data_IF_675016568756
#
_entry.id   IF_675016568756
#
_cell.length_a   1.000
_cell.length_b   1.000
_cell.length_c   1.000
_cell.angle_alpha   90.00
_cell.angle_beta   90.00
_cell.angle_gamma   90.00
#
_symmetry.space_group_name_H-M   'P 1'
#
loop_
_entity.id
_entity.type
_entity.pdbx_description
1 polymer ?
#
# COMPACT_ATOMS: atom_id res chain seq x y z
N UNK A 1 1.15 2.28 21.55
CA UNK A 1 2.19 1.32 21.59
C UNK A 1 1.37 0.06 22.04
N UNK A 2 2.04 -1.16 20.98
CA UNK A 2 1.02 -2.59 21.15
C UNK A 2 1.96 -3.59 21.88
N UNK A 3 1.24 -4.84 22.20
CA UNK A 3 2.48 -5.49 22.43
C UNK A 3 3.82 -6.43 22.02
N UNK A 4 3.36 -5.99 20.52
CA UNK A 4 4.83 -6.90 20.01
C UNK A 4 5.87 -5.36 20.03
N UNK A 5 5.19 -4.55 20.11
CA UNK A 5 6.82 -3.61 19.90
C UNK A 5 6.95 -3.43 21.46
N UNK A 6 6.41 -3.67 22.33
CA UNK A 6 6.83 -3.67 23.88
C UNK A 6 7.49 -4.93 23.75
N UNK A 7 7.40 -5.76 23.63
CA UNK A 7 8.03 -7.47 22.78
C UNK A 7 9.37 -7.33 22.33
N UNK A 8 9.59 -6.16 20.96
CA UNK A 8 10.51 -5.88 20.24
C UNK A 8 11.53 -4.87 21.66
N UNK A 9 11.00 -3.94 22.29
CA UNK A 9 12.03 -3.06 23.09
C UNK A 9 12.10 -3.94 24.66
N UNK A 10 11.79 -5.09 24.51
CA UNK A 10 12.64 -5.16 25.53
C UNK A 10 13.31 -6.80 25.47
N UNK A 11 14.09 -6.44 24.04
CA UNK A 11 15.36 -7.07 23.55
C UNK A 11 15.09 -8.74 24.01
N UNK A 12 13.38 -9.38 24.18
CA UNK A 12 13.37 -10.57 24.31
C UNK A 12 13.92 -12.10 23.27
N UNK A 13 13.69 -11.22 22.04
CA UNK A 13 13.85 -11.99 20.69
C UNK A 13 15.15 -12.30 20.44
N UNK A 14 15.49 -13.99 19.95
CA UNK A 14 16.82 -14.65 19.65
C UNK A 14 16.01 -15.08 19.31
N UNK A 15 17.25 -15.41 17.83
CA UNK A 15 17.09 -16.26 16.55
C UNK A 15 16.72 -17.80 16.63
N UNK A 16 16.22 -18.46 18.19
CA UNK A 16 16.09 -19.77 18.27
C UNK A 16 15.21 -19.60 19.52
N UNK A 17 14.19 -18.88 19.89
CA UNK A 17 13.59 -18.14 21.25
C UNK A 17 12.44 -19.44 20.64
N UNK A 18 12.34 -20.81 21.64
CA UNK A 18 11.42 -21.94 21.87
C UNK A 18 10.25 -21.66 23.10
N UNK A 19 10.59 -20.24 23.56
CA UNK A 19 9.81 -20.49 24.66
C UNK A 19 9.97 -19.08 25.86
N UNK A 20 9.07 -18.74 26.58
CA UNK A 20 9.88 -17.39 27.86
C UNK A 20 10.25 -18.06 29.14
N UNK A 21 11.09 -17.36 29.69
CA UNK A 21 11.24 -17.47 31.37
C UNK A 21 10.57 -16.66 32.19
N UNK A 22 10.88 -16.63 33.32
CA UNK A 22 10.24 -15.64 34.22
C UNK A 22 11.36 -14.46 34.25
N UNK A 23 12.24 -14.28 33.90
CA UNK A 23 13.51 -13.31 33.77
C UNK A 23 13.08 -12.39 32.52
N UNK A 24 12.18 -12.97 31.40
CA UNK A 24 11.63 -12.48 30.52
C UNK A 24 10.23 -11.29 30.80
N UNK A 25 9.56 -11.96 31.45
CA UNK A 25 8.56 -11.16 32.39
C UNK A 25 9.13 -9.82 33.23
N UNK A 26 10.42 -10.18 33.47
CA UNK A 26 10.98 -8.91 34.48
C UNK A 26 11.09 -7.89 33.73
N UNK A 27 11.91 -8.79 32.32
CA UNK A 27 11.89 -7.54 31.45
C UNK A 27 10.94 -7.08 30.76
N UNK A 28 9.93 -7.60 30.46
CA UNK A 28 8.66 -6.70 30.05
C UNK A 28 8.64 -5.72 31.05
N UNK A 29 8.51 -5.82 32.60
CA UNK A 29 7.41 -5.21 33.06
C UNK A 29 8.60 -4.11 33.36
N UNK A 30 10.17 -3.73 33.70
CA UNK A 30 11.22 -3.43 33.22
C UNK A 30 11.09 -2.37 32.46
N UNK A 31 10.86 -2.77 30.68
CA UNK A 31 10.90 -2.23 29.66
C UNK A 31 9.27 -0.72 30.09
N UNK A 32 8.42 -1.65 29.95
CA UNK A 32 7.38 -1.26 30.13
C UNK A 32 7.35 0.29 31.06
N UNK A 33 7.82 0.17 32.64
CA UNK A 33 8.13 1.00 33.23
C UNK A 33 8.96 2.35 32.64
N UNK A 34 10.14 1.62 31.60
CA UNK A 34 10.96 3.51 30.77
C UNK A 34 9.78 3.86 30.08
N UNK A 35 8.90 3.05 29.07
CA UNK A 35 8.50 3.71 28.04
C UNK A 35 7.34 4.44 29.01
N UNK A 36 7.10 4.18 29.84
CA UNK A 36 5.48 4.79 30.91
C UNK A 36 5.97 6.23 31.24
N UNK A 37 7.19 6.36 31.68
CA UNK A 37 8.12 7.04 32.39
C UNK A 37 8.22 7.76 31.14
N UNK A 38 8.50 7.69 30.10
CA UNK A 38 9.19 8.77 29.19
C UNK A 38 7.81 9.62 28.48
N UNK A 39 6.82 8.16 28.04
CA UNK A 39 5.39 8.98 27.45
C UNK A 39 4.22 8.23 28.73
N UNK A 40 3.38 9.20 29.59
CA UNK A 40 2.84 8.55 30.02
C UNK A 40 1.71 8.22 29.49
N UNK A 41 0.97 8.50 28.26
CA UNK A 41 0.12 8.45 27.42
C UNK A 41 0.23 6.44 26.99
N UNK A 42 1.10 5.93 27.13
CA UNK A 42 0.94 4.27 27.60
C UNK A 42 -0.22 4.04 27.93
N UNK A 43 -0.83 2.93 27.06
CA UNK A 43 -1.73 1.88 27.89
C UNK A 43 -0.75 0.76 28.89
N UNK A 44 -1.63 1.35 30.11
CA UNK A 44 -1.11 0.49 31.02
C UNK A 44 -1.82 -1.06 30.96
N UNK A 45 -2.46 -1.55 30.48
CA UNK A 45 -2.95 -2.66 30.40
C UNK A 45 -1.86 -3.32 28.82
N UNK A 46 -0.78 -2.77 28.50
CA UNK A 46 -0.17 -3.11 27.29
C UNK A 46 0.90 -4.10 28.05
N UNK A 47 1.58 -4.11 29.35
CA UNK A 47 2.43 -4.43 30.22
C UNK A 47 1.92 -6.23 30.41
N UNK A 48 0.54 -6.18 31.04
CA UNK A 48 0.01 -7.12 31.66
C UNK A 48 -0.49 -8.20 30.59
N UNK A 49 -0.82 -7.37 29.27
CA UNK A 49 -1.71 -8.46 28.01
C UNK A 49 -0.23 -9.12 27.46
N UNK A 50 0.84 -8.13 27.33
CA UNK A 50 1.95 -8.85 27.00
C UNK A 50 2.30 -9.91 27.38
N UNK A 51 2.77 -9.90 28.48
CA UNK A 51 3.09 -11.08 30.33
C UNK A 51 1.91 -12.45 29.56
N UNK A 52 0.72 -11.87 29.58
CA UNK A 52 -0.75 -12.96 29.34
C UNK A 52 -0.66 -13.66 28.34
N UNK A 53 -0.30 -12.77 27.30
CA UNK A 53 0.33 -13.68 25.56
C UNK A 53 1.66 -14.58 26.09
N UNK A 54 2.26 -14.15 26.64
CA UNK A 54 3.94 -14.87 27.20
C UNK A 54 3.20 -16.10 27.77
N UNK A 55 2.50 -16.20 28.53
CA UNK A 55 2.24 -17.44 29.67
C UNK A 55 0.95 -17.94 29.31
N UNK A 56 0.28 -17.73 28.42
CA UNK A 56 -1.21 -18.28 27.95
C UNK A 56 -1.22 -18.29 26.20
N UNK A 57 -0.35 -18.02 25.80
CA UNK A 57 -0.56 -17.47 24.06
C UNK A 57 1.01 -17.80 23.99
N UNK A 58 1.59 -18.62 24.32
CA UNK A 58 3.28 -18.70 24.16
C UNK A 58 3.16 -19.04 22.51
N UNK A 59 3.00 -20.00 22.07
CA UNK A 59 3.12 -20.31 20.91
C UNK A 59 2.64 -19.47 19.57
N UNK A 60 1.33 -18.50 19.53
CA UNK A 60 0.66 -17.70 18.50
C UNK A 60 1.64 -16.61 18.96
N UNK A 61 2.49 -15.63 19.83
CA UNK A 61 3.12 -14.76 20.46
C UNK A 61 4.58 -15.12 19.62
N UNK A 62 5.08 -16.40 19.66
CA UNK A 62 6.28 -16.58 18.75
C UNK A 62 6.47 -17.10 17.54
N UNK A 63 4.75 -17.37 16.75
CA UNK A 63 4.47 -17.49 15.40
C UNK A 63 4.46 -16.12 14.83
N UNK A 64 3.69 -15.43 15.65
CA UNK A 64 4.05 -13.56 15.02
C UNK A 64 5.21 -13.06 15.14
N UNK A 65 6.06 -13.31 16.03
CA UNK A 65 7.03 -12.94 16.17
C UNK A 65 8.78 -13.46 15.01
N UNK A 66 7.88 -14.30 14.45
CA UNK A 66 9.14 -15.15 13.22
C UNK A 66 8.08 -14.97 11.87
N UNK A 67 7.00 -14.53 12.24
CA UNK A 67 6.27 -14.17 10.47
C UNK A 67 7.07 -12.61 10.46
N UNK A 68 7.59 -11.96 9.40
CA UNK A 68 8.55 -10.99 8.52
C UNK A 68 7.09 -9.96 8.84
N UNK A 69 6.08 -9.91 7.91
CA UNK A 69 5.25 -9.33 7.56
C UNK A 69 4.36 -8.96 8.97
N UNK A 70 3.85 -9.85 9.82
CA UNK A 70 3.42 -9.61 10.96
C UNK A 70 4.27 -8.42 11.93
N UNK A 71 5.19 -9.60 12.05
CA UNK A 71 6.41 -8.80 13.60
C UNK A 71 6.68 -6.97 12.63
N UNK A 72 6.74 -7.54 11.07
CA UNK A 72 7.44 -5.75 10.96
C UNK A 72 6.40 -4.77 11.01
N UNK A 73 5.02 -5.16 10.67
CA UNK A 73 3.70 -4.09 10.92
C UNK A 73 3.53 -4.04 12.76
N UNK A 74 3.47 -4.98 13.33
CA UNK A 74 2.93 -4.62 14.52
C UNK A 74 4.32 -4.42 15.50
N UNK A 75 5.64 -4.33 15.06
CA UNK A 75 7.03 -3.81 15.95
C UNK A 75 6.92 -2.44 15.24
N UNK A 76 6.28 -1.82 14.05
CA UNK A 76 7.23 -0.27 13.60
C UNK A 76 8.58 -0.31 12.86
N UNK A 77 9.01 -1.64 12.48
CA UNK A 77 10.04 -2.23 11.96
C UNK A 77 10.44 -2.45 10.40
N UNK A 78 11.26 -2.54 9.88
CA UNK A 78 11.45 -3.02 8.53
C UNK A 78 12.92 -4.24 8.05
N UNK A 79 12.43 -5.08 9.28
CA UNK A 79 14.12 -6.25 9.08
C UNK A 79 13.97 -7.22 7.47
N UNK A 80 14.77 -7.55 7.58
CA UNK A 80 14.91 -8.27 6.30
C UNK A 80 14.94 -9.99 6.40
N UNK A 81 14.31 -10.49 5.67
CA UNK A 81 14.06 -12.02 5.34
C UNK A 81 14.74 -12.98 6.04
N UNK A 82 16.22 -12.51 6.60
CA UNK A 82 17.39 -13.31 6.99
C UNK A 82 17.58 -13.30 8.19
N UNK A 83 16.55 -12.20 9.37
CA UNK A 83 15.95 -12.09 10.72
C UNK A 83 15.29 -13.47 11.33
N UNK A 84 14.43 -13.78 10.42
CA UNK A 84 13.51 -14.33 10.51
C UNK A 84 13.57 -15.99 9.97
N UNK A 85 13.85 -17.20 10.78
CA UNK A 85 14.15 -18.13 10.80
C UNK A 85 13.05 -19.04 10.17
N UNK A 86 13.89 -19.33 9.01
CA UNK A 86 12.83 -20.73 8.38
C UNK A 86 12.07 -22.18 8.80
N UNK A 87 13.00 -22.29 10.09
CA UNK A 87 13.29 -23.59 10.71
C UNK A 87 12.84 -23.63 12.34
N UNK A 88 12.30 -22.37 12.45
CA UNK A 88 12.11 -22.33 13.83
C UNK A 88 10.26 -22.52 13.31
N UNK A 89 9.45 -23.30 12.54
CA UNK A 89 7.90 -23.34 12.11
C UNK A 89 7.44 -23.97 13.70
N UNK A 90 7.13 -22.94 14.51
CA UNK A 90 5.90 -22.96 15.36
C UNK A 90 4.58 -23.41 14.83
N UNK A 91 4.74 -24.97 15.24
CA UNK A 91 3.05 -25.54 14.55
C UNK A 91 1.78 -24.75 15.46
N UNK A 92 1.30 -24.25 14.41
CA UNK A 92 0.07 -23.00 15.16
C UNK A 92 -0.93 -23.32 13.95
N UNK A 93 -2.14 -23.64 14.45
CA UNK A 93 -3.73 -23.10 13.69
C UNK A 93 -3.51 -21.56 13.30
N UNK A 94 -4.28 -21.47 11.70
CA UNK A 94 -4.29 -19.92 11.75
C UNK A 94 -5.41 -19.86 12.90
N UNK A 95 -6.52 -20.10 13.28
CA UNK A 95 -7.64 -19.85 14.01
C UNK A 95 -7.15 -19.43 15.07
N UNK A 96 -6.27 -20.33 15.56
CA UNK A 96 -5.51 -19.62 16.97
C UNK A 96 -4.83 -17.99 16.72
N UNK A 97 -4.23 -18.04 15.74
CA UNK A 97 -3.25 -17.08 15.20
C UNK A 97 -4.52 -15.92 15.24
N UNK A 98 -5.89 -16.24 14.49
CA UNK A 98 -6.68 -15.34 14.49
C UNK A 98 -7.07 -14.71 15.78
N UNK A 99 -7.54 -15.25 16.76
CA UNK A 99 -7.89 -15.24 18.01
C UNK A 99 -6.79 -14.56 18.63
N UNK A 100 -5.41 -14.72 18.75
CA UNK A 100 -5.15 -13.96 19.20
C UNK A 100 -4.79 -12.43 18.66
N UNK A 101 -4.55 -12.06 17.60
CA UNK A 101 -4.65 -11.25 17.18
C UNK A 101 -6.13 -10.48 17.38
N UNK A 102 -7.02 -10.91 17.65
CA UNK A 102 -8.36 -10.46 18.02
C UNK A 102 -8.11 -10.39 19.17
N UNK A 103 -7.72 -10.75 20.13
CA UNK A 103 -7.24 -10.63 21.39
C UNK A 103 -6.62 -9.27 21.97
N UNK A 104 -5.61 -8.84 21.32
CA UNK A 104 -4.49 -8.46 21.30
C UNK A 104 -4.07 -7.21 20.50
N UNK A 105 -4.51 -7.29 19.85
CA UNK A 105 -3.56 -6.49 18.54
C UNK A 105 -5.15 -5.90 17.55
N UNK A 106 -6.33 -6.25 17.62
CA UNK A 106 -7.52 -5.49 16.82
C UNK A 106 -7.54 -4.39 16.31
N UNK A 107 -7.38 -4.03 17.69
CA UNK A 107 -7.83 -1.95 17.67
C UNK A 107 -6.47 -1.68 17.00
N UNK A 108 -5.22 -2.30 16.61
CA UNK A 108 -4.13 -1.52 16.08
C UNK A 108 -4.14 -1.69 14.72
N UNK A 109 -4.97 -2.76 14.09
CA UNK A 109 -5.16 -3.20 12.90
C UNK A 109 -6.12 -2.54 12.05
N UNK A 110 -7.67 -2.11 12.83
CA UNK A 110 -8.35 -1.71 12.67
C UNK A 110 -8.48 -0.06 12.49
N UNK A 111 -7.41 0.60 13.60
CA UNK A 111 -6.84 1.75 13.35
C UNK A 111 -5.64 2.22 12.52
N UNK A 112 -5.08 0.77 11.90
CA UNK A 112 -4.37 1.32 10.75
C UNK A 112 -5.07 1.28 9.22
N UNK A 113 -6.10 0.31 9.36
CA UNK A 113 -6.85 0.20 8.44
C UNK A 113 -7.48 1.49 8.23
N UNK A 114 -8.01 1.85 8.65
CA UNK A 114 -8.81 3.43 9.00
C UNK A 114 -7.93 5.05 8.20
N UNK A 115 -6.77 4.77 9.20
CA UNK A 115 -5.41 6.28 8.57
C UNK A 115 -5.11 5.50 7.41
N UNK A 116 -5.05 4.48 7.02
CA UNK A 116 -3.92 3.84 5.64
C UNK A 116 -5.35 3.96 4.36
N UNK A 117 -6.57 3.69 4.81
CA UNK A 117 -7.60 4.34 3.79
C UNK A 117 -8.24 5.52 3.30
N UNK A 118 -7.75 6.78 4.69
CA UNK A 118 -8.26 8.05 4.70
C UNK A 118 -6.94 8.66 3.93
N UNK A 119 -5.76 8.11 4.18
CA UNK A 119 -4.63 8.71 3.59
C UNK A 119 -3.80 8.01 2.00
N UNK A 120 -5.15 7.19 1.42
CA UNK A 120 -4.78 6.83 0.46
C UNK A 120 -3.51 5.78 0.46
N UNK A 121 -3.14 4.96 1.18
CA UNK A 121 -2.03 4.74 1.36
C UNK A 121 -2.37 3.02 1.05
N UNK A 122 -3.32 2.32 0.29
CA UNK A 122 -3.61 1.00 -0.27
C UNK A 122 -2.58 0.03 -0.09
N UNK A 123 -1.58 0.40 -0.71
CA UNK A 123 -0.25 -0.13 -0.75
C UNK A 123 0.28 -0.89 0.24
N UNK A 124 0.17 0.02 1.33
CA UNK A 124 0.49 -0.47 3.23
C UNK A 124 -0.53 -2.27 3.50
N UNK A 125 -1.88 -1.46 3.15
CA UNK A 125 -2.89 -2.58 3.15
C UNK A 125 -2.61 -3.49 2.12
N UNK A 126 -2.18 -3.60 0.96
CA UNK A 126 -1.95 -4.48 -0.06
C UNK A 126 -0.90 -5.73 0.50
N UNK A 127 0.32 -5.07 1.22
CA UNK A 127 1.10 -6.09 2.03
C UNK A 127 0.88 -7.00 3.14
N UNK A 128 -0.03 -6.01 4.06
CA UNK A 128 -0.60 -6.86 4.98
C UNK A 128 -1.44 -8.37 4.43
N UNK A 129 -2.25 -7.57 3.40
CA UNK A 129 -3.47 -8.69 2.73
C UNK A 129 -2.32 -9.94 2.51
N UNK A 130 -0.97 -9.98 2.38
CA UNK A 130 -0.38 -11.04 1.75
C UNK A 130 -0.15 -12.55 3.12
N UNK A 131 -1.06 -12.04 4.60
CA UNK A 131 -0.86 -12.35 5.46
C UNK A 131 -2.04 -12.78 5.84
N UNK A 132 -3.32 -12.20 4.82
CA UNK A 132 -4.83 -11.83 5.44
C UNK A 132 -5.62 -13.49 5.99
N UNK A 133 -5.09 -14.65 5.76
CA UNK A 133 -5.17 -15.99 6.52
C UNK A 133 -4.99 -15.61 8.08
N UNK A 134 -4.50 -15.35 8.46
CA UNK A 134 -4.10 -14.88 9.89
C UNK A 134 -4.92 -13.79 10.31
N UNK A 135 -5.33 -12.76 9.97
CA UNK A 135 -6.27 -11.98 9.97
C UNK A 135 -7.64 -12.09 10.88
N UNK A 136 -7.85 -11.36 11.84
CA UNK A 136 -9.45 -11.81 11.91
C UNK A 136 -10.29 -11.11 10.70
N UNK A 137 -11.30 -12.56 10.77
CA UNK A 137 -12.34 -12.44 9.80
C UNK A 137 -13.37 -10.96 9.58
N UNK A 138 -13.67 -10.86 10.85
CA UNK A 138 -14.05 -9.42 10.82
C UNK A 138 -13.87 -7.91 10.86
N UNK A 139 -12.53 -7.89 10.69
CA UNK A 139 -11.40 -7.08 10.30
C UNK A 139 -11.66 -6.97 8.75
N UNK A 140 -11.33 -8.17 7.99
CA UNK A 140 -11.25 -8.03 6.60
C UNK A 140 -12.53 -8.05 6.14
N UNK A 141 -13.73 -8.47 6.79
CA UNK A 141 -15.16 -8.27 6.09
C UNK A 141 -15.18 -6.48 6.25
N UNK A 142 -15.07 -5.83 7.26
CA UNK A 142 -14.57 -4.84 7.57
C UNK A 142 -14.10 -3.52 6.69
N UNK A 143 -12.95 -4.30 6.30
CA UNK A 143 -11.78 -3.52 5.48
C UNK A 143 -12.39 -3.68 3.80
N UNK A 144 -12.99 -5.01 3.37
CA UNK A 144 -14.12 -4.61 2.42
C UNK A 144 -15.01 -4.01 2.19
N UNK A 145 -15.86 -3.87 3.18
CA UNK A 145 -17.15 -3.12 3.32
C UNK A 145 -16.84 -1.50 2.86
N UNK A 146 -15.46 -0.86 3.81
CA UNK A 146 -14.91 -0.07 3.48
C UNK A 146 -14.20 0.21 1.92
N UNK A 147 -13.62 -0.70 1.21
CA UNK A 147 -13.07 -0.70 -0.16
C UNK A 147 -14.29 -0.10 -0.99
N UNK A 148 -15.95 -1.24 -0.65
CA UNK A 148 -17.23 -0.59 -1.49
C UNK A 148 -17.51 0.31 -1.63
N UNK A 149 -17.24 0.93 -0.33
CA UNK A 149 -17.87 2.07 0.01
C UNK A 149 -16.88 3.36 -0.94
N UNK A 150 -15.56 2.93 -1.09
CA UNK A 150 -15.04 3.67 -1.78
C UNK A 150 -15.33 3.63 -3.75
N UNK A 151 -15.71 2.63 -3.50
CA UNK A 151 -16.11 2.65 -4.86
C UNK A 151 -17.73 3.33 -5.13
N UNK A 152 -18.65 3.08 -4.46
CA UNK A 152 -19.63 3.75 -4.39
C UNK A 152 -19.84 5.33 -4.38
N UNK A 153 -18.68 5.87 -3.58
CA UNK A 153 -18.27 7.06 -3.29
C UNK A 153 -18.09 7.85 -4.78
N UNK A 154 -16.92 6.81 -5.68
CA UNK A 154 -16.88 6.96 -7.11
C UNK A 154 -18.16 7.07 -8.17
N UNK A 155 -18.60 5.89 -8.05
CA UNK A 155 -19.78 5.97 -8.49
C UNK A 155 -20.59 7.15 -8.61
N UNK A 156 -21.17 7.68 -7.47
CA UNK A 156 -22.23 8.68 -7.09
C UNK A 156 -21.23 10.11 -7.24
N UNK A 157 -20.09 10.08 -7.35
CA UNK A 157 -19.92 11.19 -8.46
C UNK A 157 -19.56 11.54 -9.20
N UNK A 158 -19.24 10.18 -10.10
CA UNK A 158 -19.28 10.71 -11.52
C UNK A 158 -20.57 10.50 -12.28
N UNK A 159 -21.62 10.30 -11.30
CA UNK A 159 -23.31 10.29 -11.65
C UNK A 159 -23.33 11.58 -11.86
N UNK A 160 -22.97 12.37 -10.79
CA UNK A 160 -23.05 14.01 -10.29
C UNK A 160 -22.62 15.13 -10.93
N UNK A 161 -21.30 14.49 -11.65
CA UNK A 161 -20.84 15.21 -13.04
C UNK A 161 -20.60 14.52 -14.30
N UNK A 162 -21.47 14.75 -15.11
CA UNK A 162 -21.15 14.33 -16.40
C UNK A 162 -19.95 14.50 -16.96
N UNK A 163 -19.38 16.24 -16.83
CA UNK A 163 -18.35 16.74 -17.14
C UNK A 163 -17.30 15.45 -16.71
N UNK A 164 -17.11 14.96 -15.35
CA UNK A 164 -15.82 14.74 -14.93
C UNK A 164 -15.26 15.45 -14.12
N UNK A 165 -14.93 17.25 -14.53
CA UNK A 165 -14.40 18.06 -14.01
C UNK A 165 -13.90 18.02 -12.25
N UNK A 166 -15.47 17.77 -12.09
CA UNK A 166 -15.06 17.95 -10.40
C UNK A 166 -15.08 16.74 -9.43
N UNK A 167 -15.40 15.69 -10.28
CA UNK A 167 -15.35 13.78 -9.80
C UNK A 167 -13.80 13.86 -9.43
N UNK A 168 -12.89 14.04 -10.73
CA UNK A 168 -11.67 13.79 -10.49
C UNK A 168 -10.89 14.69 -9.80
N UNK A 169 -11.17 15.59 -9.50
CA UNK A 169 -10.47 16.91 -8.52
C UNK A 169 -10.77 16.45 -6.70
N UNK A 170 -11.81 15.46 -6.52
CA UNK A 170 -12.09 14.89 -5.13
C UNK A 170 -12.15 13.60 -4.35
N UNK A 171 -12.32 12.97 -5.92
CA UNK A 171 -11.41 11.58 -5.73
C UNK A 171 -9.94 11.12 -6.38
N UNK A 172 -8.79 11.83 -6.22
CA UNK A 172 -7.56 11.75 -6.36
C UNK A 172 -7.13 10.26 -6.40
N UNK A 173 -7.45 9.31 -5.21
CA UNK A 173 -7.06 7.73 -5.30
C UNK A 173 -7.53 7.11 -6.26
N UNK A 174 -8.19 7.70 -6.87
CA UNK A 174 -9.09 7.20 -8.17
C UNK A 174 -8.49 6.48 -9.29
N UNK A 175 -7.12 7.00 -9.74
CA UNK A 175 -6.43 7.02 -10.27
C UNK A 175 -5.33 6.15 -9.83
N UNK A 176 -4.98 5.66 -8.49
CA UNK A 176 -4.06 4.68 -8.18
C UNK A 176 -4.18 3.36 -8.13
N UNK A 177 -3.06 2.66 -8.97
CA UNK A 177 -3.18 1.22 -9.13
C UNK A 177 -3.40 0.50 -7.79
N UNK A 178 -2.57 1.08 -6.83
CA UNK A 178 -2.65 0.64 -5.30
C UNK A 178 -4.13 0.24 -5.01
N UNK A 179 -5.01 0.95 -5.15
CA UNK A 179 -6.57 0.65 -4.63
C UNK A 179 -6.95 -0.47 -5.37
N UNK A 180 -6.76 -0.38 -6.86
CA UNK A 180 -7.13 -1.50 -7.47
C UNK A 180 -6.53 -2.88 -6.84
N UNK A 181 -5.51 -2.74 -6.82
CA UNK A 181 -4.62 -3.94 -6.61
C UNK A 181 -5.38 -5.03 -5.42
N UNK A 182 -5.52 -3.66 -4.13
CA UNK A 182 -6.23 -3.90 -2.99
C UNK A 182 -7.85 -4.54 -3.30
N UNK A 183 -8.57 -3.57 -3.57
CA UNK A 183 -9.75 -4.41 -4.28
C UNK A 183 -10.25 -5.53 -4.48
N UNK A 184 -8.90 -5.97 -5.65
CA UNK A 184 -8.73 -7.42 -6.04
C UNK A 184 -8.88 -7.99 -4.91
N UNK A 185 -8.56 -8.09 -3.85
CA UNK A 185 -8.67 -9.08 -2.57
C UNK A 185 -10.34 -9.32 -2.27
N UNK A 186 -10.89 -8.36 -2.09
CA UNK A 186 -12.28 -8.69 -2.12
C UNK A 186 -13.16 -8.76 -3.56
N UNK A 187 -12.71 -9.05 -4.10
CA UNK A 187 -13.64 -9.32 -5.57
C UNK A 187 -14.85 -9.96 -5.43
N UNK A 188 -15.89 -9.76 -5.86
CA UNK A 188 -17.47 -10.29 -5.91
C UNK A 188 -18.09 -9.81 -7.25
N UNK A 189 -19.06 -10.63 -7.71
CA UNK A 189 -19.95 -10.43 -9.00
C UNK A 189 -20.43 -9.11 -8.81
N UNK A 190 -20.88 -8.75 -7.43
CA UNK A 190 -21.31 -7.04 -6.76
C UNK A 190 -20.35 -6.10 -7.54
N UNK A 191 -18.79 -6.62 -6.67
CA UNK A 191 -18.11 -5.71 -6.94
C UNK A 191 -17.42 -5.37 -8.74
N UNK A 192 -17.10 -6.47 -8.85
CA UNK A 192 -17.23 -6.77 -10.63
C UNK A 192 -18.16 -5.75 -11.38
N UNK A 193 -19.41 -5.82 -10.94
CA UNK A 193 -20.53 -4.91 -11.38
C UNK A 193 -20.62 -3.53 -11.45
N UNK A 194 -19.64 -2.96 -10.40
CA UNK A 194 -19.77 -1.61 -9.98
C UNK A 194 -18.37 -0.95 -10.74
N UNK A 195 -17.27 -1.90 -11.12
CA UNK A 195 -16.01 -1.67 -11.74
C UNK A 195 -16.82 -1.33 -13.24
N UNK A 196 -17.64 -2.40 -13.99
CA UNK A 196 -17.91 -2.49 -15.04
C UNK A 196 -18.90 -1.09 -15.53
N UNK A 197 -19.80 -0.50 -14.08
CA UNK A 197 -20.54 0.13 -14.30
C UNK A 197 -19.73 1.61 -14.47
N UNK A 198 -18.70 1.86 -13.80
CA UNK A 198 -17.53 2.99 -13.72
C UNK A 198 -16.66 2.71 -15.20
N UNK A 199 -16.63 2.06 -15.58
CA UNK A 199 -15.77 1.45 -16.72
C UNK A 199 -16.81 2.18 -17.60
N UNK A 200 -17.75 1.89 -18.14
CA UNK A 200 -19.09 2.29 -18.90
C UNK A 200 -19.04 3.80 -18.81
N UNK A 201 -19.17 4.12 -17.72
CA UNK A 201 -19.56 5.90 -17.39
C UNK A 201 -18.60 6.83 -18.06
N UNK A 202 -16.86 6.14 -17.38
CA UNK A 202 -15.53 6.68 -18.08
C UNK A 202 -15.93 6.56 -19.70
N UNK A 203 -15.66 5.24 -20.12
CA UNK A 203 -15.99 5.47 -21.98
C UNK A 203 -16.63 6.22 -22.53
N UNK A 204 -18.03 6.28 -22.26
CA UNK A 204 -19.09 7.24 -22.69
C UNK A 204 -18.58 8.82 -22.64
N UNK A 205 -17.87 9.09 -21.73
CA UNK A 205 -17.87 10.54 -21.33
C UNK A 205 -17.42 11.20 -22.36
N UNK A 206 -18.37 12.55 -22.69
CA UNK A 206 -17.74 13.13 -23.69
C UNK A 206 -17.21 14.42 -22.93
N UNK A 207 -15.64 14.47 -22.83
CA UNK A 207 -14.73 15.00 -22.41
C UNK A 207 -14.04 15.71 -23.79
N UNK A 208 -13.09 16.78 -23.38
CA UNK A 208 -12.05 17.47 -24.14
C UNK A 208 -10.66 15.95 -23.81
N UNK A 209 -9.76 16.26 -24.92
CA UNK A 209 -8.92 16.04 -25.70
C UNK A 209 -8.08 15.99 -23.93
N UNK A 210 -7.43 17.17 -23.40
CA UNK A 210 -7.00 17.32 -22.36
C UNK A 210 -7.37 16.58 -21.05
N UNK A 211 -8.96 16.49 -20.23
CA UNK A 211 -9.62 15.72 -19.59
C UNK A 211 -9.18 14.41 -19.78
N UNK A 212 -9.27 13.93 -21.26
CA UNK A 212 -9.25 12.56 -21.14
C UNK A 212 -7.52 11.73 -21.25
N UNK A 213 -6.86 12.86 -21.61
CA UNK A 213 -5.17 12.33 -21.03
C UNK A 213 -4.86 12.57 -19.89
N UNK A 214 -5.38 13.68 -19.32
CA UNK A 214 -4.83 13.71 -18.13
C UNK A 214 -5.58 13.19 -16.97
N UNK A 215 -6.59 12.79 -17.07
CA UNK A 215 -7.44 12.17 -15.50
C UNK A 215 -7.93 10.80 -15.88
N UNK A 216 -8.44 10.52 -17.33
CA UNK A 216 -9.69 9.78 -17.95
C UNK A 216 -8.29 8.20 -18.55
N UNK A 217 -7.52 8.41 -18.91
CA UNK A 217 -7.22 7.28 -19.20
C UNK A 217 -5.52 6.85 -18.23
N UNK A 218 -5.18 8.16 -17.29
CA UNK A 218 -4.53 7.35 -16.14
C UNK A 218 -5.81 6.54 -14.98
N UNK A 219 -6.85 6.77 -15.10
CA UNK A 219 -7.61 5.85 -13.99
C UNK A 219 -8.36 4.72 -14.89
N UNK A 220 -8.22 4.48 -16.35
CA UNK A 220 -8.28 3.57 -16.73
C UNK A 220 -7.23 2.61 -17.01
N UNK A 221 -6.07 2.97 -17.06
CA UNK A 221 -4.88 2.25 -16.51
C UNK A 221 -4.92 1.64 -15.34
N UNK A 222 -5.33 2.73 -14.67
CA UNK A 222 -5.24 2.02 -12.83
C UNK A 222 -6.19 1.23 -12.93
N UNK A 223 -7.48 0.61 -13.04
CA UNK A 223 -8.45 -0.29 -13.63
C UNK A 223 -8.36 -1.14 -13.76
N UNK A 224 -7.37 -0.83 -14.24
CA UNK A 224 -6.81 -2.14 -15.46
C UNK A 224 -5.75 -3.40 -14.16
N UNK A 225 -5.14 -2.94 -13.09
CA UNK A 225 -5.18 -3.90 -12.04
C UNK A 225 -6.02 -4.38 -11.24
N UNK A 226 -7.48 -4.13 -11.14
CA UNK A 226 -8.23 -4.79 -10.97
C UNK A 226 -8.46 -6.43 -11.43
N UNK A 227 -8.34 -7.38 -10.42
CA UNK A 227 -8.82 -9.08 -10.60
C UNK A 227 -10.09 -9.28 -11.00
N UNK A 228 -10.64 -8.56 -11.91
CA UNK A 228 -12.45 -9.26 -11.82
C UNK A 228 -12.44 -10.66 -11.65
N UNK A 229 -13.69 -11.47 -11.27
CA UNK A 229 -14.29 -12.57 -11.17
C UNK A 229 -14.67 -13.04 -12.26
N UNK A 230 -15.36 -12.07 -13.41
CA UNK A 230 -16.00 -12.07 -14.63
C UNK A 230 -14.58 -12.23 -15.45
N UNK A 231 -14.60 -13.05 -16.09
CA UNK A 231 -13.39 -13.26 -17.01
C UNK A 231 -14.00 -12.00 -18.40
N UNK A 232 -15.26 -11.28 -18.51
CA UNK A 232 -15.20 -10.95 -19.76
C UNK A 232 -14.88 -8.94 -19.24
N UNK A 233 -14.93 -9.03 -18.33
CA UNK A 233 -14.64 -7.81 -17.56
C UNK A 233 -12.87 -7.16 -17.54
N UNK A 234 -12.46 -8.79 -16.82
CA UNK A 234 -11.06 -8.92 -16.64
C UNK A 234 -10.08 -8.48 -18.59
N UNK A 235 -11.09 -8.82 -19.37
CA UNK A 235 -10.35 -9.20 -20.18
C UNK A 235 -11.01 -7.69 -21.19
N UNK A 236 -11.55 -6.48 -20.77
CA UNK A 236 -11.98 -5.42 -21.25
C UNK A 236 -11.15 -4.81 -20.57
N UNK A 237 -10.75 -4.29 -19.42
CA UNK A 237 -10.05 -4.11 -18.76
C UNK A 237 -8.61 -4.18 -19.12
N UNK A 238 -7.95 -5.25 -19.41
CA UNK A 238 -6.76 -5.73 -20.22
C UNK A 238 -6.29 -4.97 -21.26
N UNK A 239 -8.08 -5.09 -22.09
CA UNK A 239 -8.00 -4.59 -23.76
C UNK A 239 -7.57 -3.40 -24.04
N UNK A 240 -8.27 -2.12 -22.87
CA UNK A 240 -8.74 -1.02 -22.71
C UNK A 240 -6.90 -0.56 -22.09
N UNK A 241 -6.53 -1.03 -21.19
CA UNK A 241 -5.04 -1.03 -20.83
C UNK A 241 -3.92 -0.90 -21.72
N UNK A 242 -3.70 -1.83 -22.98
CA UNK A 242 -3.41 -1.79 -23.97
C UNK A 242 -4.00 -0.61 -25.28
N UNK A 243 -4.78 -0.32 -25.12
CA UNK A 243 -5.59 0.79 -26.78
C UNK A 243 -4.77 1.48 -25.96
N UNK A 244 -5.21 2.68 -24.55
CA UNK A 244 -4.25 3.83 -23.45
C UNK A 244 -3.02 3.71 -24.35
N UNK A 245 -2.25 2.53 -24.16
CA UNK A 245 -0.73 2.86 -24.16
C UNK A 245 -0.26 2.67 -25.53
N UNK A 246 -0.82 2.16 -26.71
CA UNK A 246 -0.56 2.69 -28.01
C UNK A 246 -1.47 4.18 -28.63
N UNK A 247 -2.33 4.39 -28.23
CA UNK A 247 -2.57 5.81 -28.31
C UNK A 247 -1.58 6.84 -27.54
N UNK A 248 -1.01 6.55 -26.47
CA UNK A 248 -0.07 7.20 -26.15
C UNK A 248 1.30 7.35 -26.82
N UNK A 249 1.57 5.99 -27.24
CA UNK A 249 3.07 5.73 -28.03
C UNK A 249 2.77 6.65 -29.57
N UNK A 250 1.51 6.43 -30.12
CA UNK A 250 1.63 6.99 -31.46
C UNK A 250 0.65 8.60 -31.42
N UNK A 251 0.80 8.63 -30.23
CA UNK A 251 0.93 10.24 -29.49
C UNK A 251 2.04 11.05 -29.28
N UNK A 252 2.98 10.55 -28.79
CA UNK A 252 4.35 10.69 -28.87
C UNK A 252 5.33 10.49 -30.01
N UNK A 253 4.79 9.97 -30.77
CA UNK A 253 5.83 9.68 -32.17
C UNK A 253 4.59 10.60 -33.10
N UNK A 254 3.55 11.38 -33.10
CA UNK A 254 2.48 12.40 -34.00
C UNK A 254 3.54 14.07 -33.77
N UNK A 255 3.54 14.14 -32.72
CA UNK A 255 4.03 14.92 -31.73
C UNK A 255 5.81 15.66 -32.50
N UNK A 256 6.42 14.51 -33.13
CA UNK A 256 7.75 14.72 -33.53
C UNK A 256 7.94 15.18 -35.05
N UNK A 257 7.46 16.87 -35.30
CA UNK A 257 8.26 17.11 -36.17
C UNK A 257 8.06 18.85 -36.12
N UNK A 258 9.32 19.36 -35.50
CA UNK A 258 9.51 20.47 -34.92
C UNK A 258 10.48 20.54 -33.85
N UNK A 259 11.37 19.85 -33.51
CA UNK A 259 12.33 19.79 -32.31
C UNK A 259 13.63 19.76 -33.32
N UNK A 260 14.46 20.95 -32.95
CA UNK A 260 15.66 21.63 -33.28
C UNK A 260 16.40 19.91 -33.20
N UNK A 261 17.22 19.69 -34.67
CA UNK A 261 18.19 17.86 -34.10
C UNK A 261 19.44 18.57 -33.59
N UNK A 262 19.51 17.29 -32.56
CA UNK A 262 20.76 17.05 -31.75
C UNK A 262 21.93 17.47 -32.36
N UNK A 263 21.89 17.81 -33.32
CA UNK A 263 23.06 18.04 -34.38
C UNK A 263 23.07 19.89 -34.43
N UNK A 264 22.26 20.51 -34.29
CA UNK A 264 21.98 21.77 -33.75
C UNK A 264 22.38 22.33 -32.83
N UNK A 265 22.38 21.62 -31.56
CA UNK A 265 23.30 21.63 -30.56
C UNK A 265 24.60 21.42 -30.18
N UNK A 266 25.17 20.67 -31.18
CA UNK A 266 26.29 20.19 -31.14
C UNK A 266 26.96 21.37 -31.90
N UNK A 267 26.42 21.90 -32.87
CA UNK A 267 27.09 23.22 -33.75
C UNK A 267 27.48 24.89 -32.87
N UNK A 268 26.33 24.72 -31.96
CA UNK A 268 26.40 25.96 -30.96
C UNK A 268 26.98 25.70 -30.13
N UNK A 269 27.60 24.84 -29.33
CA UNK A 269 28.45 24.15 -28.72
C UNK A 269 29.80 24.35 -29.27
N UNK A 270 30.50 24.01 -30.18
CA UNK A 270 31.05 24.19 -31.10
C UNK A 270 31.46 26.15 -31.26
N UNK A 271 30.34 26.67 -31.77
CA UNK A 271 30.77 27.88 -31.82
C UNK A 271 30.98 28.50 -30.47
N UNK A 272 30.62 28.36 -29.04
CA UNK A 272 30.38 28.64 -27.88
C UNK A 272 32.13 27.99 -27.85
N UNK A 273 32.37 26.84 -27.94
CA UNK A 273 33.99 26.43 -27.64
C UNK A 273 34.99 27.48 -28.30
N UNK A 274 34.65 28.27 -29.95
CA UNK A 274 35.13 28.37 -30.76
C UNK A 274 35.44 30.44 -29.96
N UNK A 275 34.32 30.82 -29.18
CA UNK A 275 34.59 31.65 -29.03
C UNK A 275 35.09 31.85 -27.73
N UNK A 276 35.05 31.31 -26.84
CA UNK A 276 35.87 31.40 -25.14
C UNK A 276 37.48 30.99 -25.88
N UNK A 277 38.10 30.24 -27.21
CA UNK A 277 39.06 29.99 -27.54
C UNK A 277 39.76 31.44 -27.82
N UNK A 278 38.79 31.93 -28.88
CA UNK A 278 39.23 33.22 -29.35
C UNK A 278 39.61 34.43 -28.17
N UNK A 279 38.32 34.20 -27.25
CA UNK A 279 38.88 35.58 -26.38
C UNK A 279 39.75 34.95 -25.50
N UNK A 280 40.51 33.55 -25.32
CA UNK A 280 41.77 33.21 -24.23
C UNK A 280 43.05 33.76 -25.13
N UNK A 281 42.37 33.51 -26.60
CA UNK A 281 43.93 34.09 -27.35
C UNK A 281 44.38 35.89 -27.58
N UNK A 282 42.92 36.37 -27.55
CA UNK A 282 43.23 37.87 -27.00
C UNK A 282 43.03 38.16 -25.89
N UNK A 283 43.37 37.97 -25.01
CA UNK A 283 43.35 37.77 -23.35
C UNK A 283 45.09 37.94 -23.05
N UNK A 284 45.48 37.34 -24.03
CA UNK A 284 47.09 37.14 -23.67
C UNK A 284 48.28 37.73 -24.71
N UNK A 285 47.14 38.98 -25.38
CA UNK A 285 48.53 40.18 -25.50
C UNK A 285 48.22 41.18 -24.86
#
# INVERSE_FOLDING_TARGET
MNIIELFEYSGIYSENLRGFTPEDVIKVRKQFDIEQSQNPAVNRDVADNLILAMNENAKELLFISNNRILYNFFSGKNYSRNRFSSDNAVSVSKESVQLFIQKYLEKDLDSFFDKSLENNRFDNIDDLMMVKEYLPQSLIDTLGIKINNKLDLVFDKINADPSLRDAFSSIEFFQQKSFYDLASHFRSAEMDQKIKNIYYKLSDALVDQRIKNQLLHPVMTAMANYKAVDSHLANLLTANRNKVFAETESASNRGGSGGMSTWSYIVVIIVILRLILVMARCGRM
#
